data_IF_345412209392
#
_entry.id   IF_345412209392
#
_cell.length_a   1.000
_cell.length_b   1.000
_cell.length_c   1.000
_cell.angle_alpha   90.00
_cell.angle_beta   90.00
_cell.angle_gamma   90.00
#
_symmetry.space_group_name_H-M   'P 1'
#
loop_
_entity.id
_entity.type
_entity.pdbx_description
1 polymer ?
#
# COMPACT_ATOMS: atom_id res chain seq x y z
N UNK A 1 -3.67 -15.89 53.51
CA UNK A 1 -3.19 -14.99 52.95
C UNK A 1 -4.68 -14.22 52.31
N UNK A 2 -4.23 -13.16 52.05
CA UNK A 2 -6.07 -11.93 52.31
C UNK A 2 -6.65 -12.30 51.07
N UNK A 3 -7.78 -13.04 51.33
CA UNK A 3 -8.86 -13.02 50.44
C UNK A 3 -9.42 -12.50 49.03
N UNK A 4 -8.58 -12.44 48.00
CA UNK A 4 -8.68 -11.52 46.46
C UNK A 4 -10.23 -11.69 46.42
N UNK A 5 -11.25 -11.02 47.20
CA UNK A 5 -12.65 -10.72 46.49
C UNK A 5 -12.61 -9.52 45.57
N UNK A 6 -13.26 -10.34 44.63
CA UNK A 6 -13.84 -9.28 43.42
C UNK A 6 -14.75 -8.17 43.50
N UNK A 7 -14.76 -6.82 43.62
CA UNK A 7 -15.40 -5.67 44.42
C UNK A 7 -16.16 -5.50 43.00
N UNK A 8 -16.14 -5.47 42.16
CA UNK A 8 -16.69 -4.50 40.88
C UNK A 8 -18.21 -5.68 40.58
N UNK A 9 -18.53 -6.84 41.26
CA UNK A 9 -19.53 -7.60 40.75
C UNK A 9 -20.36 -8.07 42.30
N UNK A 10 -19.46 -7.40 43.51
CA UNK A 10 -20.11 -7.61 44.57
C UNK A 10 -21.51 -6.85 44.72
N UNK A 11 -22.36 -7.47 45.84
CA UNK A 11 -23.06 -6.68 46.26
C UNK A 11 -23.52 -5.25 46.90
N UNK A 12 -22.14 -5.09 46.70
CA UNK A 12 -22.10 -3.89 47.94
C UNK A 12 -21.26 -2.40 46.78
N UNK A 13 -21.41 -2.66 45.65
CA UNK A 13 -21.63 -1.76 44.78
C UNK A 13 -22.50 -1.43 43.81
N UNK A 14 -23.68 -0.40 44.11
CA UNK A 14 -24.85 0.02 43.63
C UNK A 14 -24.72 -0.38 41.90
N UNK A 15 -25.80 -1.17 41.32
CA UNK A 15 -26.39 -1.49 39.85
C UNK A 15 -26.13 -0.80 39.10
N UNK A 16 -26.57 0.62 39.60
CA UNK A 16 -26.24 1.89 38.22
C UNK A 16 -24.99 2.10 38.27
N UNK A 17 -23.71 1.98 39.39
CA UNK A 17 -22.55 2.63 38.91
C UNK A 17 -21.70 1.67 38.23
N UNK A 18 -22.50 0.02 38.41
CA UNK A 18 -21.48 -1.19 37.67
C UNK A 18 -21.97 -1.15 36.43
N UNK A 19 -23.01 -0.46 36.03
CA UNK A 19 -23.67 -0.07 34.37
C UNK A 19 -22.69 0.77 33.76
N UNK A 20 -22.33 1.90 34.39
CA UNK A 20 -21.75 2.70 34.05
C UNK A 20 -20.12 2.22 34.33
N UNK A 21 -19.45 1.62 35.44
CA UNK A 21 -18.24 1.01 35.53
C UNK A 21 -17.92 0.32 33.84
N UNK A 22 -18.42 -0.46 33.26
CA UNK A 22 -18.67 -1.32 31.97
C UNK A 22 -18.34 -0.94 30.97
N UNK A 23 -18.58 1.16 30.83
CA UNK A 23 -17.70 1.47 30.19
C UNK A 23 -16.23 1.68 29.99
N UNK A 24 -15.55 1.36 31.31
CA UNK A 24 -14.13 1.14 30.65
C UNK A 24 -13.90 0.04 30.25
N UNK A 25 -14.64 -1.37 29.92
CA UNK A 25 -14.12 -1.95 29.29
C UNK A 25 -14.69 -2.29 27.72
N UNK A 26 -15.41 -1.32 27.34
CA UNK A 26 -16.08 -1.11 25.87
C UNK A 26 -14.88 -1.33 24.67
N UNK A 27 -13.83 -0.86 25.16
CA UNK A 27 -12.37 -0.70 24.27
C UNK A 27 -11.84 -2.01 23.78
N UNK A 28 -11.99 -3.35 24.84
CA UNK A 28 -11.51 -4.72 24.92
C UNK A 28 -12.35 -5.50 23.30
N UNK A 29 -13.52 -4.63 23.20
CA UNK A 29 -13.92 -5.10 21.74
C UNK A 29 -13.34 -4.31 20.55
N UNK A 30 -12.75 -3.63 20.79
CA UNK A 30 -11.46 -3.76 19.53
C UNK A 30 -10.31 -3.88 19.45
N UNK A 31 -10.19 -4.86 20.41
CA UNK A 31 -8.62 -5.86 20.75
C UNK A 31 -8.18 -6.70 19.41
N UNK A 32 -9.16 -7.71 18.95
CA UNK A 32 -8.41 -8.00 17.64
C UNK A 32 -8.32 -7.30 16.46
N UNK A 33 -8.73 -5.84 16.48
CA UNK A 33 -8.53 -4.93 15.18
C UNK A 33 -7.59 -4.66 15.46
N UNK A 34 -6.91 -3.75 16.77
CA UNK A 34 -6.07 -3.56 17.27
C UNK A 34 -4.40 -4.52 17.20
N UNK A 35 -4.69 -5.55 17.69
CA UNK A 35 -3.74 -6.73 17.20
C UNK A 35 -3.32 -6.47 15.83
N UNK A 36 -4.49 -6.89 15.51
CA UNK A 36 -4.39 -7.03 13.74
C UNK A 36 -3.60 -5.92 13.53
N UNK A 37 -3.64 -4.88 13.56
CA UNK A 37 -2.97 -3.48 12.91
C UNK A 37 -1.66 -3.06 13.91
N UNK A 38 -1.13 -3.95 14.81
CA UNK A 38 0.07 -3.83 15.19
C UNK A 38 1.16 -4.72 14.84
N UNK A 39 0.69 -5.79 14.11
CA UNK A 39 1.36 -6.78 13.17
C UNK A 39 2.25 -5.72 12.08
N UNK A 40 2.04 -4.59 11.68
CA UNK A 40 2.45 -3.97 10.73
C UNK A 40 3.38 -2.96 11.06
N UNK A 41 3.63 -2.84 12.59
CA UNK A 41 4.64 -2.08 13.43
C UNK A 41 5.80 -3.11 12.74
N UNK A 42 6.29 -4.17 12.37
CA UNK A 42 7.32 -5.85 12.16
C UNK A 42 7.19 -5.12 10.93
N UNK A 43 6.55 -4.49 9.70
CA UNK A 43 7.04 -4.27 8.65
C UNK A 43 7.68 -3.05 7.51
N UNK A 44 8.47 -2.39 9.37
CA UNK A 44 9.21 -0.67 9.22
C UNK A 44 10.60 -1.12 9.12
N UNK A 45 11.13 -1.48 8.06
CA UNK A 45 12.50 -1.76 8.24
C UNK A 45 13.87 -0.98 8.45
N UNK A 46 12.86 0.46 9.00
CA UNK A 46 13.67 1.25 9.63
C UNK A 46 13.71 1.48 10.80
N UNK A 47 12.59 0.78 11.64
CA UNK A 47 11.94 1.04 12.97
C UNK A 47 13.46 0.25 13.95
N UNK A 48 12.99 1.03 15.06
CA UNK A 48 14.35 -0.14 16.15
C UNK A 48 13.25 -0.61 17.07
N UNK A 49 13.59 -2.25 16.57
CA UNK A 49 13.25 -3.44 17.15
C UNK A 49 12.93 -3.62 18.23
N UNK A 50 13.27 -2.91 19.27
CA UNK A 50 12.92 -2.71 20.93
C UNK A 50 11.66 -2.15 20.75
N UNK A 51 11.99 -0.71 20.14
CA UNK A 51 10.26 -0.32 19.96
C UNK A 51 9.48 -0.74 19.74
N UNK A 52 9.76 -1.31 18.81
CA UNK A 52 8.59 -2.13 18.09
C UNK A 52 7.68 -3.31 18.90
N UNK A 53 8.70 -3.55 19.67
CA UNK A 53 8.49 -4.78 20.63
C UNK A 53 7.47 -4.22 21.39
N UNK A 54 8.12 -2.88 22.21
CA UNK A 54 7.41 -2.33 23.29
C UNK A 54 5.98 -1.84 22.86
N UNK A 55 6.09 -1.07 21.38
CA UNK A 55 4.77 -0.77 21.15
C UNK A 55 3.81 -1.86 21.18
N UNK A 56 4.25 -2.72 20.59
CA UNK A 56 3.33 -4.25 20.59
C UNK A 56 2.92 -5.00 21.91
N UNK A 57 3.73 -5.09 22.37
CA UNK A 57 3.56 -5.34 23.60
C UNK A 57 3.26 -4.59 24.68
N UNK A 58 3.03 -3.06 24.80
CA UNK A 58 2.36 -2.02 25.47
C UNK A 58 0.94 -2.17 24.98
N UNK A 59 0.81 -2.07 23.45
CA UNK A 59 -0.74 -1.81 22.97
C UNK A 59 -1.47 -2.91 23.47
N UNK A 60 -0.84 -3.94 23.01
CA UNK A 60 -2.05 -5.41 23.00
C UNK A 60 -2.21 -5.59 24.54
N UNK A 61 -1.33 -5.47 25.66
CA UNK A 61 -1.61 -5.40 26.88
C UNK A 61 -2.63 -4.56 27.69
N UNK A 62 -3.12 -3.58 27.03
CA UNK A 62 -4.62 -2.84 27.09
C UNK A 62 -6.01 -3.08 27.90
N UNK A 63 -6.18 -4.84 27.47
CA UNK A 63 -7.43 -5.24 27.86
C UNK A 63 -6.83 -5.90 29.39
N UNK A 64 -6.13 -5.88 29.70
CA UNK A 64 -5.36 -6.19 31.03
C UNK A 64 -5.19 -4.94 31.70
N UNK A 65 -4.96 -4.24 31.51
CA UNK A 65 -4.96 -2.91 31.99
C UNK A 65 -6.56 -2.26 32.12
N UNK A 66 -7.45 -2.48 31.66
CA UNK A 66 -9.21 -2.19 31.49
C UNK A 66 -9.49 -3.29 32.40
N UNK A 67 -9.47 -4.16 33.10
CA UNK A 67 -9.95 -4.84 33.45
C UNK A 67 -9.53 -4.79 35.46
N UNK A 68 -7.75 -4.66 35.15
CA UNK A 68 -7.70 -3.86 36.32
C UNK A 68 -7.91 -2.66 37.33
N UNK A 69 -8.28 -2.08 36.19
CA UNK A 69 -8.81 -0.62 36.24
C UNK A 69 -10.30 -0.89 36.33
N UNK A 70 -10.64 -1.57 36.15
CA UNK A 70 -12.55 -1.71 36.40
C UNK A 70 -12.40 -2.12 37.96
N UNK A 71 -11.73 -2.76 38.35
CA UNK A 71 -11.78 -3.55 39.35
C UNK A 71 -11.46 -2.28 40.59
N UNK A 72 -10.36 -1.38 40.51
CA UNK A 72 -9.87 -0.51 41.33
C UNK A 72 -11.00 0.33 41.16
N UNK A 73 -11.67 0.68 40.04
CA UNK A 73 -12.94 2.20 39.96
C UNK A 73 -14.05 1.41 41.10
N UNK A 74 -14.45 0.07 41.07
CA UNK A 74 -15.31 -0.45 41.86
C UNK A 74 -14.95 -0.21 43.53
N UNK A 75 -13.51 -0.17 43.69
CA UNK A 75 -13.06 -0.10 44.92
C UNK A 75 -12.75 1.18 45.25
N UNK A 76 -12.46 2.50 44.21
CA UNK A 76 -12.65 3.92 44.43
C UNK A 76 -13.99 4.59 44.68
N UNK A 77 -14.88 3.56 44.13
CA UNK A 77 -16.54 4.08 44.62
C UNK A 77 -16.47 4.08 46.06
N UNK A 78 -16.35 2.81 46.63
CA UNK A 78 -15.98 2.95 47.96
C UNK A 78 -15.67 4.35 48.98
N UNK A 79 -14.73 4.57 48.60
CA UNK A 79 -13.70 5.77 49.40
C UNK A 79 -14.45 6.89 48.98
N UNK A 80 -14.58 7.12 47.17
CA UNK A 80 -15.05 8.55 46.94
C UNK A 80 -15.61 8.44 45.48
N UNK A 81 -17.06 8.33 45.90
CA UNK A 81 -18.19 8.43 44.80
C UNK A 81 -18.05 9.02 43.15
N UNK A 82 -17.61 10.23 43.97
CA UNK A 82 -17.67 11.43 42.64
C UNK A 82 -16.97 10.71 42.02
N UNK A 83 -15.22 10.57 42.21
CA UNK A 83 -14.65 10.56 41.60
C UNK A 83 -14.40 9.04 40.64
N UNK A 84 -15.02 8.30 41.42
CA UNK A 84 -15.35 6.83 40.38
C UNK A 84 -16.88 6.82 39.29
N UNK A 85 -17.54 8.04 39.07
CA UNK A 85 -18.63 8.16 38.28
C UNK A 85 -17.40 8.77 37.51
N UNK A 86 -16.56 9.70 37.93
CA UNK A 86 -15.85 10.63 36.87
C UNK A 86 -14.89 10.04 35.99
N UNK A 87 -14.38 8.70 36.18
CA UNK A 87 -13.04 8.27 35.64
C UNK A 87 -13.83 7.47 34.59
N UNK A 88 -14.84 6.24 34.35
CA UNK A 88 -15.82 6.05 32.93
C UNK A 88 -15.88 7.02 32.22
N UNK A 89 -16.18 8.05 32.60
CA UNK A 89 -16.90 9.89 31.19
C UNK A 89 -15.44 9.92 30.81
N UNK A 90 -14.29 10.03 31.70
CA UNK A 90 -13.01 10.54 31.20
C UNK A 90 -12.55 9.75 30.37
N UNK A 91 -12.67 8.47 30.52
CA UNK A 91 -11.96 7.50 29.12
C UNK A 91 -13.03 7.42 28.08
N UNK A 92 -14.17 7.40 28.33
CA UNK A 92 -14.91 7.59 26.70
C UNK A 92 -14.51 9.00 26.26
N UNK A 93 -14.93 9.68 27.05
CA UNK A 93 -14.57 11.77 26.31
C UNK A 93 -13.50 11.71 25.93
N UNK A 94 -12.08 11.20 26.12
CA UNK A 94 -11.36 11.43 25.89
C UNK A 94 -10.45 10.20 24.41
N UNK A 95 -11.04 9.22 24.01
CA UNK A 95 -11.24 8.43 22.73
C UNK A 95 -12.30 9.37 21.80
N UNK A 96 -13.95 9.75 22.47
CA UNK A 96 -14.67 10.33 21.36
C UNK A 96 -13.20 11.96 21.07
N UNK A 97 -12.68 12.51 22.28
CA UNK A 97 -11.97 13.38 21.53
C UNK A 97 -10.78 13.31 20.93
N UNK A 98 -9.56 12.25 20.49
CA UNK A 98 -9.38 11.89 19.63
C UNK A 98 -9.87 11.32 17.93
N UNK A 99 -11.00 10.40 18.52
CA UNK A 99 -11.82 10.41 17.53
C UNK A 99 -12.36 11.33 16.77
N UNK A 100 -12.80 12.12 17.22
CA UNK A 100 -13.32 13.55 16.94
C UNK A 100 -12.09 14.44 15.95
N UNK A 101 -10.68 14.46 16.92
CA UNK A 101 -9.43 15.48 16.38
C UNK A 101 -8.92 14.78 14.89
N UNK A 102 -9.02 13.07 14.90
CA UNK A 102 -8.65 12.39 13.44
C UNK A 102 -9.28 13.01 12.71
N UNK A 103 -10.89 13.25 12.62
CA UNK A 103 -11.90 13.12 11.92
C UNK A 103 -12.08 14.77 11.23
N UNK A 104 -11.73 15.49 12.24
CA UNK A 104 -11.48 16.92 11.80
C UNK A 104 -10.49 17.08 11.24
N UNK A 105 -9.19 16.51 11.42
CA UNK A 105 -7.75 16.60 10.72
C UNK A 105 -8.05 15.85 9.47
N UNK A 106 -8.42 14.71 9.22
CA UNK A 106 -8.43 14.30 7.83
C UNK A 106 -9.61 14.93 6.99
N UNK A 107 -10.86 15.67 7.11
CA UNK A 107 -11.22 16.94 6.75
C UNK A 107 -10.52 17.73 6.42
N UNK A 108 -9.83 18.69 7.12
CA UNK A 108 -8.68 19.70 6.49
C UNK A 108 -7.71 19.40 6.13
N UNK A 109 -7.12 18.24 6.18
CA UNK A 109 -6.07 17.64 4.81
C UNK A 109 -6.91 17.45 3.84
N UNK A 110 -8.20 16.93 3.24
CA UNK A 110 -9.16 16.90 1.78
C UNK A 110 -8.97 18.00 1.94
N UNK A 111 -9.80 19.57 2.52
CA UNK A 111 -9.76 21.08 1.77
C UNK A 111 -7.99 21.29 1.28
N UNK A 112 -7.51 20.86 1.99
CA UNK A 112 -5.81 21.60 1.91
C UNK A 112 -5.37 21.23 0.59
N UNK A 113 -5.74 19.47 -0.16
CA UNK A 113 -5.78 19.33 -0.89
C UNK A 113 -6.41 19.82 -1.87
N UNK A 114 -7.32 19.56 -2.15
CA UNK A 114 -8.28 20.29 -2.87
C UNK A 114 -7.40 22.01 -3.37
N UNK A 115 -7.35 22.46 -2.51
CA UNK A 115 -6.81 23.98 -2.47
C UNK A 115 -5.27 24.25 -3.39
N UNK A 116 -4.70 22.73 -2.90
CA UNK A 116 -3.03 22.62 -3.67
C UNK A 116 -3.32 22.45 -4.77
N UNK A 117 -4.47 21.21 -5.33
CA UNK A 117 -4.47 20.85 -6.49
C UNK A 117 -5.12 21.97 -7.51
N UNK A 118 -6.01 22.73 -6.99
CA UNK A 118 -6.64 24.27 -7.63
C UNK A 118 -5.50 24.88 -8.16
N UNK A 119 -4.12 25.07 -7.13
CA UNK A 119 -3.20 25.86 -6.99
C UNK A 119 -2.35 25.55 -8.54
N UNK A 120 -2.11 24.31 -8.54
CA UNK A 120 -1.15 23.08 -9.50
C UNK A 120 -2.10 23.75 -10.83
N UNK A 121 -3.35 23.35 -10.89
CA UNK A 121 -3.96 23.50 -12.19
C UNK A 121 -4.00 24.81 -12.65
N UNK A 122 -3.87 25.60 -12.07
CA UNK A 122 -3.47 27.37 -12.31
C UNK A 122 -2.12 27.21 -12.78
N UNK A 123 -1.33 26.74 -11.96
CA UNK A 123 0.11 27.13 -12.74
C UNK A 123 0.61 25.94 -13.99
N UNK A 124 -0.89 25.39 -14.95
CA UNK A 124 -0.21 24.74 -15.62
C UNK A 124 -0.47 22.66 -15.65
N UNK A 125 -0.19 22.47 -14.45
CA UNK A 125 0.01 20.82 -14.34
C UNK A 125 -1.37 20.37 -14.60
N UNK A 126 -1.71 18.76 -15.08
CA UNK A 126 -2.12 17.87 -15.31
C UNK A 126 -1.91 17.45 -14.66
N UNK A 127 -3.09 16.43 -14.51
CA UNK A 127 -3.27 14.96 -13.72
C UNK A 127 -3.17 14.97 -12.21
N UNK A 128 -2.40 13.96 -11.74
CA UNK A 128 -2.54 13.98 -10.38
C UNK A 128 -0.92 14.05 -9.75
N UNK A 129 -0.21 14.63 -10.58
CA UNK A 129 1.61 14.31 -10.61
C UNK A 129 2.02 15.75 -11.15
N UNK A 130 3.23 16.11 -10.16
CA UNK A 130 3.51 17.85 -10.45
C UNK A 130 4.57 17.13 -11.39
N UNK A 131 4.24 17.03 -12.55
CA UNK A 131 5.32 16.22 -13.87
C UNK A 131 4.94 16.61 -15.34
N UNK A 132 3.91 16.41 -16.03
CA UNK A 132 3.66 17.46 -17.14
C UNK A 132 2.94 18.39 -16.70
N UNK A 133 3.11 20.08 -17.88
CA UNK A 133 2.10 21.20 -17.66
C UNK A 133 1.82 21.42 -19.08
N UNK A 134 0.50 22.08 -19.23
CA UNK A 134 0.14 22.79 -20.33
C UNK A 134 -0.15 24.19 -20.43
N UNK A 135 0.66 25.11 -21.22
CA UNK A 135 0.87 26.72 -20.87
C UNK A 135 0.37 27.14 -22.13
N UNK A 136 -0.38 27.41 -22.13
CA UNK A 136 -0.66 28.14 -23.97
C UNK A 136 -0.31 26.71 -24.92
N UNK A 137 0.35 26.98 -25.83
CA UNK A 137 0.77 26.28 -26.77
C UNK A 137 2.04 25.28 -26.42
N UNK A 138 2.44 25.32 -25.32
CA UNK A 138 3.64 24.38 -24.83
C UNK A 138 3.23 22.98 -24.13
N UNK A 139 3.93 22.16 -23.87
CA UNK A 139 3.73 20.76 -23.15
C UNK A 139 5.43 21.02 -22.39
N UNK A 140 5.51 20.53 -20.93
CA UNK A 140 6.73 20.27 -20.33
C UNK A 140 6.25 18.84 -20.07
N UNK A 141 7.60 18.44 -19.65
CA UNK A 141 7.67 17.10 -18.58
C UNK A 141 8.81 17.99 -17.59
N UNK A 142 8.73 18.41 -16.41
CA UNK A 142 9.30 18.85 -15.28
C UNK A 142 9.97 19.83 -16.15
N UNK A 143 11.09 20.19 -16.00
CA UNK A 143 11.69 21.52 -16.78
C UNK A 143 12.36 21.29 -17.82
N UNK A 144 11.31 20.18 -18.89
CA UNK A 144 12.02 20.10 -20.14
C UNK A 144 10.15 19.99 -21.34
N UNK A 145 10.75 21.02 -22.23
CA UNK A 145 9.86 21.62 -23.36
C UNK A 145 9.60 20.27 -24.05
N UNK A 146 8.10 19.44 -24.59
CA UNK A 146 7.93 18.48 -25.39
C UNK A 146 7.16 19.21 -26.89
N UNK A 147 8.11 18.72 -27.91
CA UNK A 147 7.48 18.78 -29.36
C UNK A 147 6.34 17.42 -28.80
N UNK A 148 5.31 17.90 -28.80
CA UNK A 148 3.83 17.72 -28.17
C UNK A 148 2.93 18.62 -28.52
N UNK A 149 1.52 18.07 -29.27
CA UNK A 149 0.28 19.11 -29.26
C UNK A 149 -0.17 19.36 -28.08
N UNK A 150 -0.34 20.35 -27.77
CA UNK A 150 -0.61 20.83 -26.12
C UNK A 150 -2.22 20.67 -26.23
N UNK A 151 -2.88 21.01 -27.01
CA UNK A 151 -4.37 21.05 -27.66
C UNK A 151 -4.79 19.64 -27.12
N UNK A 152 -4.19 18.62 -27.72
CA UNK A 152 -4.94 17.23 -27.85
C UNK A 152 -3.83 16.26 -26.59
N UNK A 153 -2.60 16.96 -25.73
CA UNK A 153 -2.27 16.45 -24.65
C UNK A 153 -3.20 15.51 -24.17
N UNK A 154 -3.04 14.28 -23.53
CA UNK A 154 -3.40 13.86 -22.45
C UNK A 154 -2.45 13.41 -21.07
N UNK A 155 -2.91 13.20 -19.91
CA UNK A 155 -2.46 12.84 -18.94
C UNK A 155 -2.32 11.31 -18.70
N UNK A 156 -2.01 10.64 -18.84
CA UNK A 156 -2.17 8.95 -18.58
C UNK A 156 -1.81 8.77 -17.31
N UNK A 157 -0.49 8.99 -16.79
CA UNK A 157 0.31 8.56 -15.18
C UNK A 157 1.30 9.26 -14.87
N UNK A 158 2.10 9.71 -14.01
CA UNK A 158 3.25 10.62 -13.70
C UNK A 158 4.12 10.44 -14.68
N UNK A 159 4.19 9.45 -15.32
CA UNK A 159 5.70 9.06 -16.54
C UNK A 159 5.05 9.30 -17.85
N UNK A 160 3.36 9.07 -17.97
CA UNK A 160 3.06 8.58 -19.32
C UNK A 160 2.09 10.01 -19.90
N UNK A 161 2.25 10.32 -20.67
CA UNK A 161 1.15 10.97 -21.51
C UNK A 161 1.05 10.56 -23.12
N UNK A 162 -0.19 11.33 -23.51
CA UNK A 162 0.47 11.39 -25.16
C UNK A 162 -0.58 12.17 -25.86
N UNK A 163 -0.59 12.66 -27.38
CA UNK A 163 -1.46 13.59 -27.76
C UNK A 163 -1.97 12.65 -28.94
N UNK A 164 -2.14 13.35 -29.73
CA UNK A 164 -3.18 13.02 -31.23
C UNK A 164 -1.96 11.86 -32.27
N UNK A 165 -0.73 12.00 -31.98
CA UNK A 165 0.23 11.94 -32.93
C UNK A 165 1.04 10.68 -32.13
N UNK A 166 1.30 10.82 -30.52
CA UNK A 166 2.19 9.52 -30.12
C UNK A 166 1.92 9.65 -28.47
N UNK A 167 2.22 8.45 -27.65
CA UNK A 167 2.56 8.63 -26.61
C UNK A 167 4.03 9.09 -26.00
N UNK A 168 4.19 9.17 -24.73
CA UNK A 168 5.39 10.32 -24.29
C UNK A 168 5.54 8.92 -22.80
N UNK A 169 7.17 8.64 -22.34
CA UNK A 169 7.26 8.07 -21.40
C UNK A 169 8.21 9.66 -20.94
N UNK A 170 7.38 10.39 -19.81
CA UNK A 170 8.04 11.11 -19.56
C UNK A 170 8.33 12.22 -20.73
N UNK A 171 9.57 12.62 -20.54
CA UNK A 171 10.30 13.88 -21.65
C UNK A 171 10.31 13.12 -23.22
N UNK A 172 10.42 11.90 -23.05
CA UNK A 172 10.76 10.65 -24.46
C UNK A 172 9.46 10.28 -25.03
N UNK A 173 9.64 10.52 -26.37
CA UNK A 173 8.41 10.54 -27.25
C UNK A 173 8.66 8.82 -27.67
N UNK A 174 7.28 8.07 -27.55
CA UNK A 174 7.68 6.89 -27.87
C UNK A 174 7.26 6.79 -29.77
N UNK A 175 7.87 6.49 -30.36
CA UNK A 175 7.48 7.05 -31.76
C UNK A 175 6.61 5.82 -32.25
N UNK A 176 6.26 5.82 -33.18
CA UNK A 176 5.05 4.81 -34.01
C UNK A 176 4.13 4.64 -32.62
N UNK A 177 3.93 4.53 -31.66
CA UNK A 177 2.92 4.43 -30.68
C UNK A 177 1.81 5.06 -31.41
N UNK A 178 0.39 3.97 -31.39
CA UNK A 178 -1.27 4.62 -31.58
C UNK A 178 -1.33 4.97 -30.21
N UNK A 179 -1.58 6.30 -29.89
CA UNK A 179 -2.43 7.11 -29.12
C UNK A 179 -3.37 6.68 -28.87
N UNK A 180 -4.30 6.19 -30.01
CA UNK A 180 -5.84 6.28 -29.61
C UNK A 180 -6.10 5.25 -29.11
N UNK A 181 -5.32 3.55 -29.16
CA UNK A 181 -5.20 2.63 -28.34
C UNK A 181 -4.07 2.42 -27.37
N UNK A 182 -3.02 3.79 -26.84
CA UNK A 182 -2.49 3.54 -25.94
C UNK A 182 -2.90 3.21 -24.45
N UNK A 183 -2.19 2.27 -23.68
CA UNK A 183 -3.03 2.21 -22.34
C UNK A 183 -1.36 1.63 -21.37
N UNK A 184 -1.69 1.94 -20.12
CA UNK A 184 -1.06 1.79 -19.39
C UNK A 184 -1.31 0.54 -19.02
N UNK A 185 -0.41 -0.63 -18.53
CA UNK A 185 -1.26 -2.13 -18.17
C UNK A 185 -0.80 -2.09 -16.44
N UNK A 186 0.71 -0.80 -15.98
CA UNK A 186 1.34 -1.33 -14.51
C UNK A 186 2.76 -0.06 -14.93
N UNK A 187 3.48 -0.11 -14.05
CA UNK A 187 4.90 0.84 -14.00
C UNK A 187 5.54 0.46 -15.05
N UNK A 188 5.65 -1.20 -15.24
CA UNK A 188 6.56 -1.51 -16.23
C UNK A 188 6.16 -1.41 -17.64
N UNK A 189 4.91 -1.92 -18.21
CA UNK A 189 3.79 -2.26 -19.07
C UNK A 189 3.32 -1.59 -19.52
N UNK A 190 3.42 -1.20 -21.32
CA UNK A 190 2.37 -0.18 -21.44
C UNK A 190 2.00 -1.27 -22.87
N UNK A 191 0.96 -1.18 -23.46
CA UNK A 191 0.45 -1.28 -24.73
C UNK A 191 -0.65 -0.32 -25.99
N UNK A 192 -0.26 -0.88 -27.39
CA UNK A 192 -1.58 -0.04 -27.97
C UNK A 192 -2.10 -1.19 -28.64
N UNK A 193 -2.97 -1.15 -29.79
CA UNK A 193 -3.32 -2.00 -30.53
C UNK A 193 -2.46 -2.57 -31.12
N UNK A 194 -1.06 -2.33 -31.60
CA UNK A 194 -0.22 -3.41 -32.16
C UNK A 194 1.01 -3.51 -31.57
N UNK A 195 1.44 -3.24 -30.21
CA UNK A 195 2.47 -3.83 -29.72
C UNK A 195 2.59 -3.54 -28.05
N UNK A 196 3.18 -4.66 -27.92
CA UNK A 196 3.59 -4.27 -26.06
C UNK A 196 4.62 -3.57 -26.00
N UNK A 197 4.86 -2.31 -24.71
CA UNK A 197 5.95 -1.66 -24.64
C UNK A 197 6.80 -2.22 -23.21
N UNK A 198 7.64 -2.65 -22.78
CA UNK A 198 8.73 -2.51 -21.61
C UNK A 198 9.41 -1.67 -21.16
N UNK A 199 8.66 0.00 -20.36
CA UNK A 199 9.24 0.82 -19.76
C UNK A 199 9.56 1.73 -21.06
N UNK A 200 8.48 2.13 -22.06
CA UNK A 200 7.95 2.84 -23.02
C UNK A 200 8.62 2.50 -24.23
N UNK A 201 9.65 1.25 -24.30
CA UNK A 201 10.43 0.80 -25.26
C UNK A 201 9.00 -0.78 -26.12
N UNK A 202 8.66 -0.59 -27.26
CA UNK A 202 8.66 -1.76 -28.27
C UNK A 202 9.25 -2.81 -28.31
N UNK A 203 8.08 -3.88 -27.88
CA UNK A 203 9.25 -5.18 -27.87
C UNK A 203 8.32 -6.01 -29.15
N UNK A 204 9.50 -6.14 -30.21
CA UNK A 204 8.74 -6.65 -31.81
C UNK A 204 8.83 -8.03 -31.37
N UNK A 205 7.95 -8.29 -32.11
CA UNK A 205 8.14 -10.06 -32.67
C UNK A 205 6.94 -10.27 -31.61
N UNK A 206 6.63 -9.99 -30.36
CA UNK A 206 5.80 -10.54 -29.18
C UNK A 206 4.59 -10.87 -30.51
N UNK A 207 3.61 -12.23 -29.56
CA UNK A 207 2.28 -12.58 -30.55
C UNK A 207 1.57 -11.90 -29.59
N UNK A 208 0.86 -10.86 -29.87
CA UNK A 208 0.18 -10.09 -29.40
C UNK A 208 -1.38 -10.56 -28.79
N UNK A 209 -1.91 -11.56 -29.52
CA UNK A 209 -2.66 -12.32 -28.57
C UNK A 209 -2.57 -13.62 -27.94
N UNK A 210 -1.45 -13.91 -27.56
CA UNK A 210 -1.31 -14.70 -26.66
C UNK A 210 -0.07 -14.55 -25.81
N UNK A 211 0.60 -13.13 -25.58
CA UNK A 211 0.81 -12.33 -24.20
C UNK A 211 0.33 -12.40 -23.30
N UNK A 212 1.46 -12.59 -22.21
CA UNK A 212 1.30 -12.85 -21.10
C UNK A 212 1.88 -12.18 -20.09
N UNK A 213 1.66 -11.65 -19.39
CA UNK A 213 2.86 -11.11 -18.13
C UNK A 213 2.69 -11.43 -16.74
N UNK A 214 3.82 -12.42 -16.72
CA UNK A 214 3.83 -13.16 -15.45
C UNK A 214 4.51 -11.93 -14.00
N UNK A 215 5.26 -12.92 -13.14
CA UNK A 215 5.70 -12.10 -11.93
C UNK A 215 7.31 -12.64 -12.01
N UNK A 216 7.61 -11.42 -11.32
CA UNK A 216 8.90 -11.60 -11.23
C UNK A 216 9.60 -11.13 -12.58
N UNK A 217 9.15 -10.29 -13.30
CA UNK A 217 9.34 -9.63 -14.92
C UNK A 217 9.77 -10.69 -15.63
N UNK A 218 9.09 -11.83 -15.53
CA UNK A 218 9.10 -13.09 -16.50
C UNK A 218 7.75 -12.39 -17.56
N UNK A 219 7.86 -12.56 -18.64
CA UNK A 219 6.56 -12.89 -19.56
C UNK A 219 6.38 -13.52 -20.74
N UNK A 220 5.60 -14.45 -21.40
CA UNK A 220 5.71 -15.17 -22.48
C UNK A 220 4.17 -15.26 -22.98
N UNK A 221 4.44 -15.51 -24.74
CA UNK A 221 3.25 -15.48 -25.55
C UNK A 221 3.81 -17.20 -25.88
N UNK A 222 2.64 -17.31 -27.05
CA UNK A 222 2.76 -18.75 -27.64
C UNK A 222 4.51 -19.38 -27.92
N UNK A 223 5.27 -18.29 -28.42
CA UNK A 223 6.30 -18.90 -29.39
C UNK A 223 7.26 -18.57 -28.30
N UNK A 224 7.45 -17.66 -27.28
CA UNK A 224 8.73 -17.12 -26.78
C UNK A 224 8.47 -16.98 -25.53
N UNK A 225 9.18 -16.70 -24.10
CA UNK A 225 9.37 -16.70 -23.19
C UNK A 225 10.44 -15.27 -22.91
N UNK A 226 10.01 -14.28 -22.04
CA UNK A 226 10.86 -13.02 -22.31
C UNK A 226 10.87 -12.75 -20.72
N UNK A 227 12.27 -12.09 -20.25
CA UNK A 227 12.62 -11.80 -18.96
C UNK A 227 13.27 -10.32 -19.13
N UNK A 228 12.16 -9.04 -18.84
CA UNK A 228 11.74 -7.71 -19.23
C UNK A 228 11.41 -7.57 -20.47
N UNK A 229 12.76 -7.37 -21.29
CA UNK A 229 12.67 -7.26 -22.65
C UNK A 229 13.26 -8.13 -23.53
N UNK A 230 13.78 -9.06 -22.96
CA UNK A 230 14.29 -10.39 -23.80
C UNK A 230 13.76 -11.41 -23.75
N UNK A 231 14.11 -12.37 -25.12
CA UNK A 231 13.79 -13.65 -25.21
C UNK A 231 15.05 -14.55 -24.31
N UNK A 232 13.97 -15.13 -23.84
CA UNK A 232 15.18 -16.30 -22.87
C UNK A 232 15.19 -17.63 -24.09
N UNK A 233 16.46 -17.87 -24.99
CA UNK A 233 16.71 -18.42 -25.94
C UNK A 233 16.43 -20.10 -25.31
N UNK A 234 15.57 -20.99 -25.89
CA UNK A 234 15.52 -22.48 -25.76
C UNK A 234 14.59 -22.55 -24.55
N UNK A 235 13.57 -21.77 -23.76
CA UNK A 235 12.89 -21.24 -23.18
C UNK A 235 11.44 -22.16 -23.96
N UNK A 236 11.02 -23.00 -22.96
CA UNK A 236 9.27 -23.73 -23.32
C UNK A 236 8.52 -22.97 -23.14
N UNK A 237 7.44 -21.78 -23.90
CA UNK A 237 6.88 -21.18 -23.12
C UNK A 237 5.77 -22.14 -22.56
N UNK A 238 4.61 -23.03 -23.33
CA UNK A 238 3.72 -24.18 -23.08
C UNK A 238 4.12 -24.26 -21.76
N UNK A 239 4.97 -24.22 -21.39
CA UNK A 239 5.13 -25.43 -19.95
C UNK A 239 5.57 -24.25 -18.88
N UNK A 240 6.20 -23.03 -19.08
CA UNK A 240 6.82 -22.09 -17.98
C UNK A 240 6.05 -21.39 -16.95
N UNK A 241 6.27 -21.72 -16.10
CA UNK A 241 6.19 -21.40 -14.88
C UNK A 241 6.30 -20.96 -13.84
N UNK A 242 6.45 -19.48 -12.97
CA UNK A 242 7.35 -19.27 -12.03
C UNK A 242 6.84 -19.01 -10.08
N UNK A 243 7.75 -19.80 -9.44
CA UNK A 243 7.43 -19.63 -8.51
C UNK A 243 7.29 -18.41 -7.54
N UNK A 244 6.72 -17.85 -6.63
CA UNK A 244 6.07 -16.82 -6.60
C UNK A 244 6.77 -16.18 -5.14
N UNK A 245 7.23 -17.07 -4.40
CA UNK A 245 7.92 -17.33 -3.84
C UNK A 245 9.62 -17.39 -3.32
N UNK A 246 10.27 -17.51 -4.34
CA UNK A 246 11.29 -17.78 -4.89
C UNK A 246 12.21 -17.21 -5.72
N UNK A 247 10.91 -16.44 -7.01
CA UNK A 247 11.27 -15.77 -8.36
C UNK A 247 12.45 -17.05 -9.30
N UNK A 248 12.25 -18.07 -9.01
CA UNK A 248 12.54 -19.25 -9.42
C UNK A 248 11.55 -19.85 -10.57
N UNK A 249 11.61 -19.79 -12.08
CA UNK A 249 10.76 -19.72 -13.07
C UNK A 249 11.73 -21.23 -13.34
N UNK A 250 10.58 -22.08 -13.98
CA UNK A 250 10.61 -23.76 -14.69
C UNK A 250 10.11 -23.53 -16.01
N UNK A 251 10.37 -24.66 -16.87
CA UNK A 251 9.98 -25.32 -17.98
C UNK A 251 9.83 -26.63 -17.71
N UNK A 252 9.51 -27.63 -18.73
CA UNK A 252 9.84 -29.09 -18.81
C UNK A 252 11.21 -29.30 -19.07
N UNK A 253 12.14 -28.65 -19.22
CA UNK A 253 13.47 -28.56 -19.19
C UNK A 253 14.30 -28.42 -18.19
N UNK A 254 14.19 -26.89 -17.91
CA UNK A 254 15.12 -26.19 -17.30
C UNK A 254 14.63 -25.02 -16.46
N UNK A 255 15.60 -24.74 -15.63
CA UNK A 255 15.37 -23.89 -14.45
C UNK A 255 15.89 -22.75 -14.80
N UNK A 256 15.37 -21.73 -14.28
CA UNK A 256 15.85 -20.23 -14.42
C UNK A 256 15.45 -19.15 -13.26
N UNK A 257 16.91 -18.45 -13.18
CA UNK A 257 16.54 -17.40 -12.65
C UNK A 257 17.32 -15.77 -12.97
N UNK A 258 16.53 -15.04 -12.87
CA UNK A 258 16.60 -13.63 -13.53
C UNK A 258 17.18 -14.11 -15.17
N UNK A 259 15.80 -14.54 -15.48
CA UNK A 259 16.09 -15.00 -17.48
C UNK A 259 17.65 -15.74 -17.57
N UNK A 260 17.88 -16.12 -16.80
CA UNK A 260 19.64 -17.23 -16.83
C UNK A 260 19.13 -18.53 -16.48
N UNK A 261 19.39 -19.41 -17.18
CA UNK A 261 19.52 -20.97 -17.18
C UNK A 261 20.02 -21.60 -15.86
N UNK A 262 19.59 -22.17 -14.85
CA UNK A 262 20.86 -22.56 -13.49
C UNK A 262 21.26 -23.75 -14.30
N UNK A 263 22.72 -23.55 -14.35
CA UNK A 263 23.06 -25.32 -14.74
C UNK A 263 23.56 -25.57 -12.85
N UNK A 264 22.92 -26.60 -12.71
CA UNK A 264 23.40 -27.56 -11.54
C UNK A 264 25.07 -27.89 -11.51
N UNK A 265 26.26 -26.90 -11.25
CA UNK A 265 27.75 -27.63 -11.27
C UNK A 265 27.13 -27.91 -9.49
N UNK A 266 26.99 -29.21 -9.88
CA UNK A 266 27.65 -29.81 -8.47
C UNK A 266 29.18 -29.36 -7.77
N UNK A 267 29.11 -28.04 -7.11
CA UNK A 267 30.17 -27.84 -6.38
C UNK A 267 30.38 -28.92 -5.08
N UNK A 268 30.66 -30.14 -4.99
CA UNK A 268 30.89 -30.76 -4.53
C UNK A 268 32.03 -30.28 -3.36
N UNK A 269 31.46 -29.58 -2.06
CA UNK A 269 32.75 -28.92 -1.26
C UNK A 269 33.71 -30.57 -1.12
N UNK A 270 34.52 -30.17 -1.26
CA UNK A 270 36.11 -31.39 -1.23
C UNK A 270 36.02 -30.80 0.79
N UNK A 271 36.07 -31.51 1.58
CA UNK A 271 36.17 -31.36 2.85
C UNK A 271 37.38 -31.01 2.96
#
# INVERSE_FOLDING_TARGET
MPNFKIIAFSKEVPKKFKWINWFILIPILFWPLIFFGTVFFFDDPNANPLMVWALFIGVNLYPVYLIVLFELNARLHKRIIFAAYFLPILIIGSLSFIIARQYISSKQFAKEREIANKNRQKEGYIGSCDTYKVIGETVSYRDTILNADSKSFEYLSCHYGKDNQQAYKGKEPIPGSDPESFEIIDWQWQRDKNFYYFRGNAIKGIDYKSFEILIANYSKDRFNVYFYDKIIESADPSTFKVNRMTHIATDKNNKYKFGKKITTTNNVYKK
#
